data_IF_430035299250
#
_entry.id   IF_430035299250
#
_cell.length_a   1.000
_cell.length_b   1.000
_cell.length_c   1.000
_cell.angle_alpha   90.00
_cell.angle_beta   90.00
_cell.angle_gamma   90.00
#
_symmetry.space_group_name_H-M   'P 1'
#
loop_
_entity.id
_entity.type
_entity.pdbx_description
1 polymer ?
#
# COMPACT_ATOMS: atom_id res chain seq x y z
N UNK A 1 8.53 10.79 -6.57
CA UNK A 1 7.91 11.13 -8.45
C UNK A 1 6.43 11.33 -8.65
N UNK A 2 5.74 12.42 -8.32
CA UNK A 2 4.56 12.30 -8.42
C UNK A 2 4.22 12.12 -9.45
N UNK A 3 3.24 10.92 -10.48
CA UNK A 3 2.44 10.15 -11.31
C UNK A 3 1.07 11.65 -11.74
N UNK A 4 1.50 12.73 -11.19
CA UNK A 4 0.48 13.35 -11.71
C UNK A 4 -0.20 13.98 -13.16
N UNK A 5 -0.98 13.19 -14.07
CA UNK A 5 -1.42 14.15 -14.83
C UNK A 5 -0.65 12.85 -16.33
N UNK A 6 -0.40 11.87 -16.00
CA UNK A 6 0.16 10.56 -17.11
C UNK A 6 -1.42 9.83 -17.16
N UNK A 7 -1.50 9.46 -18.23
CA UNK A 7 -2.20 8.47 -18.87
C UNK A 7 -2.11 7.27 -18.02
N UNK A 8 -3.59 6.73 -17.24
CA UNK A 8 -3.40 5.45 -16.90
C UNK A 8 -2.64 4.34 -17.31
N UNK A 9 -2.56 4.17 -18.68
CA UNK A 9 -1.65 3.04 -19.81
C UNK A 9 -0.18 3.63 -19.47
N UNK A 10 0.12 5.27 -19.38
CA UNK A 10 1.14 4.47 -19.28
C UNK A 10 2.35 4.74 -18.25
N UNK A 11 1.61 4.99 -16.91
CA UNK A 11 1.85 4.43 -15.71
C UNK A 11 1.92 2.90 -15.08
N UNK A 12 0.46 2.16 -16.12
CA UNK A 12 0.88 0.82 -16.19
C UNK A 12 2.12 0.28 -16.85
N UNK A 13 2.11 0.78 -18.28
CA UNK A 13 3.33 0.17 -18.97
C UNK A 13 4.49 0.82 -18.19
N UNK A 14 4.90 2.00 -17.31
CA UNK A 14 5.86 2.39 -16.68
C UNK A 14 6.31 0.99 -15.51
N UNK A 15 5.51 0.70 -14.71
CA UNK A 15 5.20 -0.50 -13.60
C UNK A 15 5.61 -1.60 -13.98
N UNK A 16 5.16 -2.23 -15.34
CA UNK A 16 5.80 -3.53 -15.75
C UNK A 16 7.33 -3.24 -16.50
N UNK A 17 7.33 -2.04 -17.07
CA UNK A 17 8.71 -1.92 -17.70
C UNK A 17 9.94 -1.96 -16.38
N UNK A 18 9.16 -1.15 -14.86
CA UNK A 18 9.92 -0.69 -13.80
C UNK A 18 10.35 -2.42 -12.53
N UNK A 19 9.54 -2.83 -12.78
CA UNK A 19 9.17 -4.47 -12.08
C UNK A 19 9.98 -5.45 -13.47
N UNK A 20 10.63 -5.39 -14.21
CA UNK A 20 10.63 -6.24 -15.59
C UNK A 20 9.21 -7.60 -15.55
N UNK A 21 8.42 -7.10 -15.05
CA UNK A 21 6.53 -7.93 -15.23
C UNK A 21 6.75 -7.87 -16.56
N UNK A 22 6.89 -9.13 -17.47
CA UNK A 22 6.02 -9.11 -18.78
C UNK A 22 5.19 -9.78 -18.53
N UNK A 23 4.51 -9.55 -16.95
CA UNK A 23 2.93 -10.53 -16.67
C UNK A 23 1.32 -9.85 -16.90
N UNK A 24 0.47 -10.10 -17.01
CA UNK A 24 -0.60 -9.97 -17.52
C UNK A 24 -0.96 -8.85 -16.02
N UNK A 25 -0.77 -7.68 -16.27
CA UNK A 25 -1.34 -6.59 -15.29
C UNK A 25 -2.48 -6.03 -15.47
N UNK A 26 -3.41 -6.89 -13.88
CA UNK A 26 -4.72 -6.45 -13.84
C UNK A 26 -4.96 -5.31 -12.58
N UNK A 27 -5.64 -4.50 -13.15
CA UNK A 27 -6.10 -2.92 -12.12
C UNK A 27 -7.20 -3.13 -11.37
N UNK A 28 -7.39 -3.58 -10.04
CA UNK A 28 -8.61 -3.38 -9.24
C UNK A 28 -9.00 -1.98 -8.78
N UNK A 29 -9.95 -1.93 -9.17
CA UNK A 29 -10.61 -0.40 -8.45
C UNK A 29 -10.69 -0.72 -7.40
N UNK A 30 -10.58 -0.07 -6.08
CA UNK A 30 -11.30 -0.15 -4.19
C UNK A 30 -11.00 1.43 -4.23
N UNK A 31 -12.72 1.49 -3.18
CA UNK A 31 -13.67 2.15 -2.83
C UNK A 31 -12.71 2.04 -1.30
N UNK A 32 -12.42 3.13 -0.72
CA UNK A 32 -12.27 3.39 1.01
C UNK A 32 -13.31 4.34 1.74
N UNK A 33 -14.36 3.80 1.62
CA UNK A 33 -15.49 5.15 1.65
C UNK A 33 -15.43 6.20 3.67
N UNK A 34 -14.27 5.22 3.94
CA UNK A 34 -13.68 5.59 5.88
C UNK A 34 -13.20 6.80 5.61
N UNK A 35 -13.25 7.77 6.65
CA UNK A 35 -12.62 8.76 6.58
C UNK A 35 -11.48 8.92 7.47
N UNK A 36 -10.69 9.88 8.00
CA UNK A 36 -9.74 9.74 8.72
C UNK A 36 -8.23 9.39 8.36
N UNK A 37 -8.18 10.21 6.94
CA UNK A 37 -6.30 10.35 6.71
C UNK A 37 -6.97 11.36 5.47
N UNK A 38 -5.75 12.21 5.62
CA UNK A 38 -5.63 13.18 4.66
C UNK A 38 -5.06 13.17 2.90
N UNK A 39 -5.20 11.68 3.15
CA UNK A 39 -5.04 11.47 1.70
C UNK A 39 -6.58 10.72 1.36
N UNK A 40 -7.24 10.83 1.59
CA UNK A 40 -8.62 10.67 1.17
C UNK A 40 -9.88 11.60 1.76
N UNK A 41 -9.72 12.06 2.91
CA UNK A 41 -10.36 13.06 3.00
C UNK A 41 -9.99 14.55 3.15
N UNK A 42 -10.23 15.66 2.40
CA UNK A 42 -10.30 16.90 2.38
C UNK A 42 -10.55 17.56 3.10
N UNK A 43 -10.90 17.23 4.30
CA UNK A 43 -10.90 18.26 5.40
C UNK A 43 -9.63 17.69 6.48
N UNK A 44 -8.89 17.14 6.27
CA UNK A 44 -7.38 16.60 6.91
C UNK A 44 -6.11 17.56 6.57
N UNK A 45 -5.75 18.25 7.30
CA UNK A 45 -4.25 18.81 6.82
C UNK A 45 -3.26 17.83 6.64
N UNK A 46 -2.31 17.98 5.92
CA UNK A 46 -1.62 17.00 5.54
C UNK A 46 -0.51 17.22 6.81
N UNK A 47 0.28 16.17 7.06
CA UNK A 47 1.50 16.65 8.42
C UNK A 47 2.62 17.85 7.86
N UNK A 48 3.16 18.30 8.67
CA UNK A 48 3.96 19.36 8.48
C UNK A 48 5.13 18.46 9.30
N UNK A 49 5.81 17.99 8.08
CA UNK A 49 7.46 17.31 8.34
C UNK A 49 8.38 18.17 8.23
N UNK A 50 8.86 18.43 9.13
CA UNK A 50 10.36 19.75 8.36
C UNK A 50 11.53 18.77 9.46
N UNK A 51 11.59 17.40 9.76
CA UNK A 51 12.79 17.03 9.93
C UNK A 51 12.67 15.07 9.90
N UNK A 52 13.23 14.45 10.43
CA UNK A 52 13.11 12.46 10.50
C UNK A 52 12.60 12.99 11.75
N UNK A 53 12.83 13.62 13.13
CA UNK A 53 12.44 13.79 14.55
C UNK A 53 10.55 14.18 14.21
N UNK A 54 10.20 14.65 13.73
CA UNK A 54 8.73 14.82 13.53
C UNK A 54 7.93 13.38 12.89
N UNK A 55 8.98 12.91 12.38
CA UNK A 55 8.35 11.06 12.16
C UNK A 55 8.71 9.78 13.11
N UNK A 56 7.68 9.97 13.63
CA UNK A 56 7.30 8.75 15.16
C UNK A 56 6.65 9.79 16.20
N UNK A 57 5.89 8.61 16.70
CA UNK A 57 5.50 8.90 18.24
C UNK A 57 3.63 9.02 18.06
N UNK A 58 3.20 9.44 16.95
CA UNK A 58 1.90 9.22 16.37
C UNK A 58 1.62 8.37 15.10
N UNK A 59 0.64 8.16 14.91
CA UNK A 59 0.13 7.67 13.54
C UNK A 59 -0.53 8.97 12.26
N UNK A 60 0.52 9.18 11.63
CA UNK A 60 0.53 10.23 10.82
C UNK A 60 -0.69 10.16 10.02
N UNK A 61 -1.21 11.64 9.99
CA UNK A 61 -2.62 12.05 9.09
C UNK A 61 -2.84 11.50 8.11
N UNK A 62 -1.27 10.89 7.19
CA UNK A 62 -1.53 10.41 5.58
C UNK A 62 -1.77 8.76 5.84
N UNK A 63 -1.80 8.52 7.31
CA UNK A 63 -2.30 7.02 7.07
C UNK A 63 -3.45 6.31 6.80
N UNK A 64 -4.06 5.99 6.10
CA UNK A 64 -5.29 5.21 5.43
C UNK A 64 -5.40 3.94 6.66
N UNK A 65 -6.46 3.90 7.51
CA UNK A 65 -6.89 2.85 8.00
C UNK A 65 -6.40 1.13 7.31
N UNK A 66 -5.50 0.44 7.77
CA UNK A 66 -5.87 -0.51 7.34
C UNK A 66 -5.42 -0.75 5.73
N UNK A 67 -5.18 0.22 5.06
CA UNK A 67 -4.92 0.11 3.67
C UNK A 67 -4.36 -1.47 3.02
N UNK A 68 -3.21 -1.39 3.97
CA UNK A 68 -2.44 -2.70 3.29
C UNK A 68 -2.86 -4.00 3.88
N UNK A 69 -3.60 -4.05 4.99
CA UNK A 69 -4.31 -5.16 5.12
C UNK A 69 -5.03 -5.72 3.92
N UNK A 70 -6.38 -4.78 3.67
CA UNK A 70 -7.02 -4.52 2.50
C UNK A 70 -6.71 -5.10 1.05
N UNK A 71 -5.02 -4.58 1.13
CA UNK A 71 -4.88 -4.57 -0.65
C UNK A 71 -4.04 -6.46 -0.35
N UNK A 72 -3.35 -6.70 1.11
CA UNK A 72 -2.61 -7.95 1.12
C UNK A 72 -3.82 -9.31 1.43
N UNK A 73 -5.28 -8.48 1.19
CA UNK A 73 -6.17 -9.67 1.40
C UNK A 73 -6.97 -9.52 0.07
N UNK A 74 -7.38 -8.74 -0.72
CA UNK A 74 -7.40 -9.16 -1.82
C UNK A 74 -6.28 -9.83 -3.15
N UNK A 75 -4.80 -9.58 -2.57
CA UNK A 75 -3.99 -10.31 -3.32
C UNK A 75 -4.00 -11.82 -3.27
N UNK A 76 -4.23 -11.99 -1.54
CA UNK A 76 -4.30 -13.26 -0.50
C UNK A 76 -5.28 -14.28 -1.69
N UNK A 77 -6.89 -13.65 -1.65
CA UNK A 77 -7.84 -14.37 -2.18
C UNK A 77 -7.65 -14.40 -4.01
N UNK A 78 -6.92 -13.18 -4.47
CA UNK A 78 -6.30 -13.59 -6.32
C UNK A 78 -5.22 -14.91 -6.12
N UNK A 79 -4.07 -14.79 -5.21
CA UNK A 79 -3.23 -16.01 -5.16
C UNK A 79 -4.02 -17.17 -5.06
N UNK A 80 -4.81 -17.83 -4.38
CA UNK A 80 -5.28 -18.71 -4.28
C UNK A 80 -6.46 -19.37 -5.32
N UNK A 81 -6.72 -18.07 -5.82
CA UNK A 81 -7.60 -18.52 -7.18
C UNK A 81 -7.04 -18.67 -8.47
N UNK A 82 -5.40 -18.35 -8.59
CA UNK A 82 -4.64 -18.52 -9.66
C UNK A 82 -3.53 -19.49 -9.00
N UNK A 83 -3.45 -20.08 -7.77
CA UNK A 83 -2.44 -21.61 -7.56
C UNK A 83 -1.10 -20.71 -7.16
N UNK A 84 -1.21 -18.94 -6.99
CA UNK A 84 0.24 -18.65 -6.91
C UNK A 84 0.69 -19.16 -5.65
N UNK A 85 2.39 -19.26 -5.31
CA UNK A 85 2.90 -19.61 -4.16
C UNK A 85 3.49 -18.46 -3.24
N UNK A 86 3.44 -17.17 -3.56
CA UNK A 86 4.10 -15.84 -3.02
C UNK A 86 3.05 -14.96 -3.45
N UNK A 87 3.04 -13.66 -2.52
CA UNK A 87 2.64 -12.58 -2.81
C UNK A 87 3.46 -11.65 -2.00
N UNK A 88 3.90 -10.79 -3.31
CA UNK A 88 4.91 -9.22 -2.68
C UNK A 88 4.17 -7.85 -3.05
N UNK A 89 4.19 -7.40 -2.21
CA UNK A 89 3.82 -5.49 -1.89
C UNK A 89 4.75 -4.33 -2.05
N UNK A 90 4.52 -3.75 -2.71
CA UNK A 90 6.08 -2.91 -3.23
C UNK A 90 5.72 -1.61 -1.68
N UNK A 91 5.75 -2.09 -0.80
CA UNK A 91 5.29 -1.07 0.24
C UNK A 91 6.74 -0.46 1.09
N UNK A 92 6.50 0.61 1.12
CA UNK A 92 8.09 1.53 1.19
C UNK A 92 8.75 0.94 2.55
N UNK A 93 9.68 0.81 3.08
CA UNK A 93 10.63 0.76 4.70
C UNK A 93 10.22 1.60 5.54
N UNK A 94 10.49 2.85 4.57
CA UNK A 94 10.65 4.04 5.78
C UNK A 94 9.12 4.52 6.50
N UNK A 95 8.27 4.16 6.09
CA UNK A 95 6.69 3.85 6.30
C UNK A 95 6.69 3.09 7.22
N UNK A 96 7.16 2.14 8.20
CA UNK A 96 7.38 1.11 9.10
C UNK A 96 7.28 2.78 10.35
N UNK A 97 8.13 3.95 10.62
CA UNK A 97 7.65 4.62 11.42
C UNK A 97 7.00 5.23 12.36
N UNK A 98 5.85 5.12 11.08
CA UNK A 98 4.05 6.12 11.32
C UNK A 98 3.27 5.04 11.07
N UNK A 99 3.19 3.74 10.69
CA UNK A 99 2.26 3.15 9.84
C UNK A 99 2.01 1.86 10.03
N UNK A 100 1.16 1.46 11.51
CA UNK A 100 1.14 -0.14 11.64
C UNK A 100 0.80 -1.30 11.03
N UNK A 101 0.59 -1.06 9.77
CA UNK A 101 0.57 -1.83 8.40
C UNK A 101 1.77 -1.93 7.87
N UNK A 102 2.55 -1.18 7.89
CA UNK A 102 3.95 -1.20 7.24
C UNK A 102 5.38 -2.19 8.46
N UNK A 103 4.94 -2.59 9.39
CA UNK A 103 5.41 -3.03 10.20
C UNK A 103 5.84 -4.48 10.16
N UNK A 104 7.48 -4.69 10.27
CA UNK A 104 7.75 -6.43 10.04
C UNK A 104 6.94 -7.66 11.26
N UNK A 105 6.26 -6.98 12.20
CA UNK A 105 5.34 -7.80 12.58
C UNK A 105 4.48 -8.10 12.34
N UNK A 106 2.96 -7.05 11.49
CA UNK A 106 2.05 -7.47 10.65
C UNK A 106 2.55 -7.87 9.58
N UNK A 107 3.55 -7.89 8.91
CA UNK A 107 4.35 -9.05 7.39
C UNK A 107 4.16 -10.38 8.33
N UNK A 108 4.72 -10.79 9.47
CA UNK A 108 4.67 -11.69 9.91
C UNK A 108 3.82 -12.81 10.07
N UNK A 109 2.48 -12.30 10.85
CA UNK A 109 1.41 -11.94 10.98
C UNK A 109 0.59 -12.68 9.95
N UNK A 110 0.62 -12.21 9.06
CA UNK A 110 -0.43 -12.39 7.73
C UNK A 110 -0.08 -13.62 7.00
N UNK A 111 1.75 -13.54 7.22
CA UNK A 111 2.27 -14.26 6.12
C UNK A 111 2.21 -16.16 6.76
N UNK A 112 2.16 -15.88 8.26
CA UNK A 112 1.07 -17.27 9.14
C UNK A 112 -0.26 -17.71 8.77
N UNK A 113 -0.89 -16.29 8.56
CA UNK A 113 -2.13 -16.67 8.40
C UNK A 113 -2.91 -16.98 6.90
N UNK A 114 -1.47 -17.08 5.95
CA UNK A 114 -1.86 -17.27 4.90
C UNK A 114 -1.32 -18.87 4.11
N UNK A 115 -0.29 -19.32 5.44
CA UNK A 115 0.04 -20.74 5.30
C UNK A 115 -0.61 -22.06 5.88
N UNK A 116 -2.12 -21.85 5.96
CA UNK A 116 -3.04 -22.69 6.12
C UNK A 116 -2.77 -23.70 5.36
#
# INVERSE_FOLDING_TARGET
MALKGLKKSKILNWLANALECYTNLKVIRISLPWKGSSLIDKSYSLPQISSEKDIGGSIPSTYVPGRNLIFLAFAFSYAESVNASLILIGANSVDFSGYPDCRPQFYRLLNRLAQI
#
